data_IF_687815976445
#
_entry.id   IF_687815976445
#
_cell.length_a   1.000
_cell.length_b   1.000
_cell.length_c   1.000
_cell.angle_alpha   90.00
_cell.angle_beta   90.00
_cell.angle_gamma   90.00
#
_symmetry.space_group_name_H-M   'P 1'
#
loop_
_entity.id
_entity.type
_entity.pdbx_description
1 polymer ?
#
# COMPACT_ATOMS: atom_id res chain seq x y z
N UNK A 1 5.91 -16.80 -9.45
CA UNK A 1 5.70 -15.36 -9.68
C UNK A 1 6.81 -14.75 -8.82
N UNK A 2 7.49 -14.11 -9.32
CA UNK A 2 8.37 -13.18 -8.30
C UNK A 2 7.49 -11.51 -7.72
N UNK A 3 7.22 -11.85 -6.19
CA UNK A 3 6.90 -10.31 -6.09
C UNK A 3 8.13 -9.46 -6.20
N UNK A 4 7.73 -8.57 -7.24
CA UNK A 4 8.58 -7.45 -7.54
C UNK A 4 8.04 -6.41 -6.64
N UNK A 5 8.86 -6.27 -5.74
CA UNK A 5 8.85 -5.28 -4.55
C UNK A 5 9.99 -3.54 -5.06
N UNK A 6 10.28 -3.04 -3.92
CA UNK A 6 11.14 -1.98 -3.92
C UNK A 6 12.28 -2.23 -3.85
N UNK A 7 12.59 -3.30 -2.99
CA UNK A 7 13.46 -3.37 -2.78
C UNK A 7 14.53 -4.56 -3.80
N UNK A 8 13.35 -5.25 -4.49
CA UNK A 8 13.97 -6.02 -5.28
C UNK A 8 14.10 -5.04 -7.12
N UNK A 9 13.30 -4.20 -6.87
CA UNK A 9 13.62 -2.81 -7.93
C UNK A 9 15.13 -2.30 -7.67
N UNK A 10 15.11 -1.74 -7.12
CA UNK A 10 16.16 -1.51 -6.55
C UNK A 10 17.60 -2.32 -6.65
N UNK A 11 17.76 -3.50 -6.14
CA UNK A 11 18.44 -4.28 -6.36
C UNK A 11 18.70 -4.08 -8.15
N UNK A 12 17.98 -4.88 -8.61
CA UNK A 12 18.31 -4.91 -10.40
C UNK A 12 18.35 -3.26 -10.59
N UNK A 13 18.21 -2.65 -10.30
CA UNK A 13 18.32 -0.69 -11.07
C UNK A 13 20.04 -1.21 -11.04
N UNK A 14 20.36 -1.08 -9.59
CA UNK A 14 22.03 -1.01 -9.45
C UNK A 14 23.06 -2.21 -10.13
N UNK A 15 21.93 -3.12 -10.03
CA UNK A 15 23.21 -4.91 -10.54
C UNK A 15 23.28 -4.35 -12.14
N UNK A 16 22.16 -3.38 -13.05
CA UNK A 16 22.35 -3.42 -14.45
C UNK A 16 22.10 -2.01 -14.60
N UNK A 17 22.94 -1.14 -13.49
CA UNK A 17 23.09 0.48 -13.77
C UNK A 17 22.30 1.22 -14.44
N UNK A 18 20.71 0.98 -14.34
CA UNK A 18 19.61 1.26 -15.18
C UNK A 18 18.32 1.92 -14.07
N UNK A 19 17.91 3.11 -14.23
CA UNK A 19 16.66 3.82 -13.59
C UNK A 19 15.84 2.71 -13.42
N UNK A 20 15.23 2.84 -12.38
CA UNK A 20 13.96 1.92 -12.43
C UNK A 20 12.40 2.12 -12.82
N UNK A 21 12.77 3.31 -13.53
CA UNK A 21 11.43 4.05 -14.20
C UNK A 21 11.80 3.60 -16.05
N UNK A 22 13.21 3.13 -16.33
CA UNK A 22 13.69 2.49 -17.38
C UNK A 22 13.31 1.16 -17.47
N UNK A 23 13.61 0.82 -16.64
CA UNK A 23 13.47 -1.33 -16.79
C UNK A 23 12.14 -1.70 -16.62
N UNK A 24 11.71 -2.15 -17.43
CA UNK A 24 10.62 -3.37 -17.52
C UNK A 24 11.06 -4.73 -16.58
N UNK A 25 11.42 -4.63 -15.69
CA UNK A 25 11.22 -5.95 -14.53
C UNK A 25 10.93 -6.92 -15.21
N UNK A 26 9.89 -6.78 -15.22
CA UNK A 26 8.55 -8.21 -15.14
C UNK A 26 9.30 -9.12 -16.22
N UNK A 27 9.37 -7.90 -17.17
CA UNK A 27 10.45 -8.70 -18.85
C UNK A 27 12.02 -9.01 -18.76
N UNK A 28 12.61 -8.05 -17.72
CA UNK A 28 13.97 -8.80 -17.92
C UNK A 28 13.52 -10.12 -16.31
N UNK A 29 12.82 -10.03 -15.50
CA UNK A 29 12.73 -11.61 -14.68
C UNK A 29 11.99 -12.99 -15.78
N UNK A 30 11.38 -12.65 -16.84
CA UNK A 30 10.49 -13.54 -17.14
C UNK A 30 12.07 -14.13 -18.58
N UNK A 31 12.44 -13.14 -19.06
CA UNK A 31 13.55 -13.69 -20.10
C UNK A 31 14.52 -14.09 -19.49
N UNK A 32 14.94 -13.56 -18.32
CA UNK A 32 16.04 -14.27 -17.47
C UNK A 32 15.69 -15.74 -16.49
N UNK A 33 14.46 -16.06 -16.50
CA UNK A 33 14.08 -16.98 -15.43
C UNK A 33 14.45 -18.26 -15.05
N UNK A 34 14.97 -18.94 -16.44
CA UNK A 34 16.04 -20.03 -15.97
C UNK A 34 17.15 -19.72 -15.03
N UNK A 35 17.74 -19.07 -15.58
CA UNK A 35 18.89 -18.70 -14.77
C UNK A 35 19.32 -18.30 -13.31
N UNK A 36 17.89 -17.36 -13.25
CA UNK A 36 17.77 -16.40 -12.04
C UNK A 36 17.21 -17.69 -11.01
N UNK A 37 16.42 -18.77 -11.50
CA UNK A 37 15.45 -19.72 -10.51
C UNK A 37 16.18 -21.24 -10.59
N UNK A 38 16.87 -21.26 -10.84
CA UNK A 38 17.54 -22.97 -11.26
C UNK A 38 17.96 -23.46 -9.94
N UNK A 39 16.76 -23.34 -8.87
CA UNK A 39 16.77 -23.29 -7.82
C UNK A 39 15.70 -23.93 -7.38
N UNK A 40 15.15 -25.39 -6.65
CA UNK A 40 14.01 -25.44 -5.70
C UNK A 40 13.18 -24.88 -4.94
N UNK A 41 13.92 -24.17 -4.25
CA UNK A 41 13.83 -23.01 -3.03
C UNK A 41 13.46 -21.57 -3.70
N UNK A 42 12.30 -21.59 -4.65
CA UNK A 42 12.05 -20.44 -5.32
C UNK A 42 11.60 -19.29 -4.06
N UNK A 43 10.71 -20.02 -3.07
CA UNK A 43 10.46 -18.95 -2.05
C UNK A 43 11.64 -18.36 -1.20
N UNK A 44 12.37 -18.83 -0.73
CA UNK A 44 13.82 -18.36 -0.45
C UNK A 44 14.77 -17.37 -0.72
N UNK A 45 14.64 -17.66 -2.37
CA UNK A 45 15.22 -16.69 -2.93
C UNK A 45 15.06 -15.18 -3.37
N UNK A 46 13.37 -15.11 -3.11
CA UNK A 46 12.68 -13.99 -3.71
C UNK A 46 13.02 -13.31 -1.71
N UNK A 47 12.91 -14.04 -0.86
CA UNK A 47 12.80 -13.36 0.80
C UNK A 47 14.18 -12.93 0.73
N UNK A 48 15.63 -13.86 0.32
CA UNK A 48 16.70 -12.96 0.64
C UNK A 48 17.03 -11.95 -0.21
N UNK A 49 16.57 -12.27 -1.29
CA UNK A 49 16.76 -10.89 -2.50
C UNK A 49 16.33 -9.74 -1.86
N UNK A 50 15.02 -9.89 -1.32
CA UNK A 50 14.22 -8.75 -0.63
C UNK A 50 15.12 -8.38 0.58
N UNK A 51 15.30 -9.29 1.19
CA UNK A 51 16.26 -8.96 2.45
C UNK A 51 17.72 -8.25 2.56
N UNK A 52 17.96 -8.84 1.11
CA UNK A 52 19.52 -8.08 0.81
C UNK A 52 19.28 -7.01 0.19
N UNK A 53 18.33 -6.23 -0.19
CA UNK A 53 17.73 -5.19 -0.62
C UNK A 53 17.67 -4.25 0.79
N UNK A 54 16.99 -4.63 1.83
CA UNK A 54 16.72 -3.96 3.14
C UNK A 54 17.88 -3.93 3.70
N UNK A 55 18.73 -4.66 3.94
CA UNK A 55 20.02 -5.10 4.65
C UNK A 55 21.02 -4.42 4.08
N UNK A 56 21.48 -5.05 2.71
CA UNK A 56 23.05 -4.36 2.10
C UNK A 56 22.57 -3.57 1.20
N UNK A 57 22.00 -3.42 -0.10
CA UNK A 57 21.60 -2.74 -0.99
C UNK A 57 20.58 -1.46 -0.68
N UNK A 58 20.57 -0.88 0.59
CA UNK A 58 20.21 -0.07 1.15
C UNK A 58 19.79 1.14 0.50
N UNK A 59 18.23 1.85 0.37
CA UNK A 59 17.98 3.20 -0.41
C UNK A 59 19.19 4.40 -0.87
N UNK A 60 19.39 4.80 0.73
CA UNK A 60 20.51 5.96 0.39
C UNK A 60 21.79 5.53 0.63
N UNK A 61 22.22 4.63 1.27
CA UNK A 61 23.85 4.30 1.49
C UNK A 61 23.87 2.60 1.38
N UNK A 62 24.09 2.17 0.38
CA UNK A 62 24.48 0.94 -0.09
C UNK A 62 25.81 0.38 0.41
N UNK A 63 25.74 -1.00 1.22
CA UNK A 63 27.37 -1.67 1.96
C UNK A 63 27.56 -2.17 0.84
N UNK A 64 28.49 -1.50 -0.39
CA UNK A 64 28.98 -1.75 -0.91
C UNK A 64 30.19 -3.16 -1.18
N UNK A 65 30.60 -2.49 0.07
CA UNK A 65 32.14 -2.88 0.31
C UNK A 65 31.48 -4.39 0.98
N UNK A 66 30.26 -4.57 2.00
CA UNK A 66 30.14 -5.92 2.35
C UNK A 66 29.82 -6.56 1.38
N UNK A 67 28.79 -6.40 0.33
CA UNK A 67 28.39 -6.48 -1.27
C UNK A 67 28.78 -7.89 -1.70
N UNK A 68 28.25 -9.42 -1.38
CA UNK A 68 29.14 -10.24 -2.01
C UNK A 68 29.05 -10.33 -3.18
N UNK A 69 27.75 -9.67 -4.09
CA UNK A 69 27.74 -9.26 -6.19
C UNK A 69 28.17 -7.83 -6.42
N UNK A 70 29.13 -7.24 -5.69
CA UNK A 70 29.66 -6.13 -5.95
C UNK A 70 30.44 -6.28 -6.97
N UNK A 71 31.15 -7.12 -7.60
CA UNK A 71 31.84 -7.91 -9.12
C UNK A 71 31.33 -7.97 -9.81
N UNK A 72 29.54 -8.39 -9.77
CA UNK A 72 29.26 -8.29 -10.78
C UNK A 72 28.10 -6.89 -11.23
N UNK A 73 28.34 -6.64 -10.18
CA UNK A 73 27.04 -4.89 -10.26
C UNK A 73 27.89 -3.69 -11.14
N UNK A 74 27.27 -3.81 -11.97
CA UNK A 74 27.40 -2.42 -13.11
C UNK A 74 27.41 -0.79 -12.29
N UNK A 75 26.40 -0.79 -11.50
CA UNK A 75 26.06 0.30 -10.51
C UNK A 75 27.52 0.69 -9.96
N UNK A 76 28.37 -0.16 -9.23
CA UNK A 76 29.23 -0.37 -8.26
C UNK A 76 30.63 -0.22 -9.16
N UNK A 77 31.03 -0.41 -10.53
CA UNK A 77 32.21 -0.84 -11.14
C UNK A 77 31.80 0.35 -12.44
N UNK A 78 30.96 1.53 -12.47
CA UNK A 78 30.97 2.79 -12.78
C UNK A 78 31.08 3.58 -12.25
N UNK A 79 31.44 4.51 -13.13
CA UNK A 79 32.06 6.14 -12.65
C UNK A 79 30.71 7.10 -12.96
N UNK A 80 30.05 6.64 -14.34
CA UNK A 80 28.52 7.04 -14.40
C UNK A 80 27.51 6.40 -13.82
N UNK A 81 27.07 6.83 -12.49
CA UNK A 81 26.31 6.15 -11.60
C UNK A 81 24.42 6.94 -12.04
N UNK A 82 23.94 6.21 -12.68
CA UNK A 82 22.15 7.10 -12.53
C UNK A 82 21.79 7.15 -11.49
N UNK A 83 20.86 8.42 -11.55
CA UNK A 83 20.34 9.33 -10.34
C UNK A 83 19.25 8.34 -9.72
N UNK A 84 18.96 7.88 -8.80
CA UNK A 84 17.73 7.22 -8.04
C UNK A 84 16.70 8.22 -7.75
N UNK A 85 15.95 8.32 -8.75
CA UNK A 85 14.76 9.24 -8.14
C UNK A 85 14.54 8.78 -6.45
N UNK A 86 14.87 9.40 -5.78
CA UNK A 86 14.54 9.08 -4.12
C UNK A 86 13.30 9.83 -3.62
N UNK A 87 12.61 10.84 -4.54
CA UNK A 87 11.29 11.06 -3.69
C UNK A 87 9.98 10.68 -5.12
N UNK A 88 9.46 9.83 -4.80
CA UNK A 88 7.64 9.80 -5.50
C UNK A 88 7.31 10.82 -4.93
N UNK A 89 6.99 11.78 -5.59
CA UNK A 89 6.01 13.19 -5.37
C UNK A 89 4.51 12.41 -4.54
N UNK A 90 4.26 12.52 -3.41
CA UNK A 90 3.47 12.17 -2.60
C UNK A 90 2.13 12.59 -3.52
N UNK A 91 1.40 12.11 -3.60
CA UNK A 91 0.28 12.25 -4.34
C UNK A 91 -0.92 12.83 -3.06
N UNK A 92 -1.16 14.04 -2.74
CA UNK A 92 -2.10 14.79 -1.86
C UNK A 92 -3.88 14.01 -2.46
N UNK A 93 -4.75 13.21 -1.50
CA UNK A 93 -5.77 13.24 -2.38
C UNK A 93 -6.96 13.23 -0.86
N UNK A 94 -8.11 13.75 -0.99
CA UNK A 94 -8.68 14.38 -0.45
C UNK A 94 -10.28 13.26 -0.55
N UNK A 95 -10.91 12.49 0.57
CA UNK A 95 -11.65 11.75 0.69
C UNK A 95 -12.46 11.67 2.20
N UNK A 96 -14.21 11.76 1.54
CA UNK A 96 -14.81 11.86 2.56
C UNK A 96 -15.35 10.51 2.79
N UNK A 97 -15.82 9.61 3.78
CA UNK A 97 -15.66 8.47 4.16
C UNK A 97 -17.10 8.59 4.94
N UNK A 98 -18.13 7.61 4.73
CA UNK A 98 -19.39 7.81 5.38
C UNK A 98 -19.72 6.25 5.58
N UNK A 99 -19.86 6.67 7.09
CA UNK A 99 -20.04 5.21 7.96
C UNK A 99 -21.77 5.19 8.42
N UNK A 100 -22.31 4.33 7.66
CA UNK A 100 -23.45 3.32 8.87
C UNK A 100 -23.17 3.00 9.89
N UNK A 101 -23.57 3.19 10.76
CA UNK A 101 -23.68 2.42 12.40
C UNK A 101 -24.97 2.39 12.71
N UNK A 102 -25.37 1.15 13.04
CA UNK A 102 -26.49 0.53 14.35
C UNK A 102 -25.56 0.60 16.00
N UNK A 103 -26.18 1.80 15.98
CA UNK A 103 -25.86 1.94 17.56
C UNK A 103 -26.21 1.07 18.16
N UNK A 104 -27.41 0.57 18.62
CA UNK A 104 -27.61 -0.66 19.00
C UNK A 104 -27.20 -2.12 19.11
N UNK A 105 -26.55 -2.44 18.01
CA UNK A 105 -26.01 -3.75 17.59
C UNK A 105 -24.35 -3.53 17.91
N UNK A 106 -24.00 -2.29 17.55
CA UNK A 106 -22.76 -1.66 17.71
C UNK A 106 -22.03 -2.36 16.63
N UNK A 107 -22.47 -2.27 15.21
CA UNK A 107 -21.88 -2.72 14.01
C UNK A 107 -21.79 -1.40 13.01
N UNK A 108 -20.80 -1.36 12.11
CA UNK A 108 -20.67 -0.24 11.15
C UNK A 108 -21.15 -1.48 9.82
N UNK A 109 -21.26 -1.03 8.63
CA UNK A 109 -21.59 -1.27 7.37
C UNK A 109 -20.13 -0.98 6.79
N UNK A 110 -19.81 -2.10 5.70
CA UNK A 110 -18.86 -2.32 4.82
C UNK A 110 -19.26 -2.45 3.59
N UNK A 111 -18.61 -2.27 2.43
CA UNK A 111 -18.93 -3.22 1.02
C UNK A 111 -17.12 -3.36 0.37
N UNK A 112 -17.37 -4.24 -0.30
CA UNK A 112 -15.95 -4.78 -1.00
C UNK A 112 -15.82 -3.60 -2.49
N UNK A 113 -17.42 -3.34 -2.76
CA UNK A 113 -17.89 -2.35 -4.01
C UNK A 113 -17.05 -1.20 -3.75
N UNK A 114 -15.96 -0.69 -4.31
CA UNK A 114 -15.09 0.76 -4.14
C UNK A 114 -14.65 1.15 -5.44
N UNK A 115 -14.41 2.07 -6.02
CA UNK A 115 -13.54 2.46 -7.19
C UNK A 115 -12.37 3.20 -6.75
N UNK A 116 -11.38 2.88 -5.75
CA UNK A 116 -10.83 3.37 -5.51
C UNK A 116 -9.30 3.30 -6.28
N UNK A 117 -8.97 2.69 -6.99
CA UNK A 117 -7.82 1.25 -7.26
C UNK A 117 -7.07 1.32 -6.46
N UNK A 118 -7.06 1.43 -5.28
CA UNK A 118 -6.21 0.58 -4.22
C UNK A 118 -7.05 -0.55 -3.10
N UNK A 119 -6.70 -1.13 -2.43
CA UNK A 119 -7.19 -1.79 -1.51
C UNK A 119 -8.52 -2.72 -2.04
N UNK A 120 -8.50 -2.96 -3.67
CA UNK A 120 -9.67 -3.85 -3.93
C UNK A 120 -9.97 -5.17 -2.82
N UNK A 121 -11.03 -5.45 -3.34
CA UNK A 121 -10.99 -6.82 -2.18
C UNK A 121 -11.00 -6.92 -0.59
N UNK A 122 -11.25 -5.38 -0.61
CA UNK A 122 -11.01 -5.26 1.37
C UNK A 122 -12.24 -4.56 1.24
N UNK A 123 -13.03 -4.88 2.95
CA UNK A 123 -14.05 -4.22 3.27
C UNK A 123 -13.71 -2.84 3.75
N UNK A 124 -14.34 -1.99 2.91
CA UNK A 124 -14.16 -0.62 3.43
C UNK A 124 -15.27 0.48 3.64
N UNK A 125 -15.76 1.01 4.34
CA UNK A 125 -17.10 2.28 4.49
C UNK A 125 -17.30 3.09 2.89
N UNK A 126 -17.94 3.41 2.97
CA UNK A 126 -18.27 4.28 1.50
C UNK A 126 -17.18 5.05 1.80
N UNK A 127 -16.50 5.27 0.77
CA UNK A 127 -15.56 6.62 0.33
C UNK A 127 -15.99 7.03 -1.36
N UNK A 128 -15.37 8.30 -1.05
CA UNK A 128 -15.67 9.16 -2.37
C UNK A 128 -14.46 10.28 -2.57
N UNK A 129 -14.17 10.20 -3.43
CA UNK A 129 -13.01 11.49 -3.62
C UNK A 129 -13.59 12.52 -3.60
N UNK A 130 -12.93 13.80 -3.00
CA UNK A 130 -13.67 14.94 -3.14
C UNK A 130 -12.02 16.04 -3.30
N UNK A 131 -13.09 17.49 -4.21
CA UNK A 131 -11.77 18.41 -4.53
C UNK A 131 -12.17 19.62 -3.35
N UNK A 132 -13.03 19.54 -3.13
CA UNK A 132 -13.51 20.42 -2.25
C UNK A 132 -14.06 20.00 -0.60
N UNK A 133 -13.75 21.08 0.23
CA UNK A 133 -14.54 20.94 1.66
C UNK A 133 -15.59 21.04 1.88
N UNK A 134 -16.67 20.52 1.39
CA UNK A 134 -18.09 20.56 1.06
C UNK A 134 -18.69 19.97 2.20
N UNK A 135 -19.76 20.67 3.23
CA UNK A 135 -20.30 19.89 4.58
C UNK A 135 -21.18 19.00 3.55
N UNK A 136 -21.26 17.82 3.81
CA UNK A 136 -22.48 17.12 3.61
C UNK A 136 -23.79 16.55 4.18
N UNK A 137 -25.06 17.34 3.50
CA UNK A 137 -25.92 17.87 3.92
C UNK A 137 -26.55 16.89 4.76
N UNK A 138 -26.78 15.75 4.72
CA UNK A 138 -27.84 14.70 5.46
C UNK A 138 -26.48 13.14 6.14
N UNK A 139 -25.61 14.05 6.77
CA UNK A 139 -24.38 12.77 7.24
C UNK A 139 -23.94 13.89 8.21
N UNK A 140 -23.52 13.66 9.37
CA UNK A 140 -22.89 14.15 10.67
C UNK A 140 -21.40 13.64 10.45
N UNK A 141 -21.06 15.04 10.56
CA UNK A 141 -19.44 15.28 10.48
C UNK A 141 -18.76 14.83 12.11
N UNK A 142 -17.93 13.54 12.36
CA UNK A 142 -17.26 12.99 13.34
C UNK A 142 -15.86 13.86 13.14
N UNK A 143 -15.33 13.95 12.76
CA UNK A 143 -13.62 13.84 12.71
C UNK A 143 -12.54 14.10 10.79
N UNK A 144 -11.79 14.66 11.20
CA UNK A 144 -11.09 14.54 10.57
C UNK A 144 -9.37 13.91 11.05
N UNK A 145 -8.83 12.75 9.96
CA UNK A 145 -7.73 12.20 9.97
C UNK A 145 -6.47 12.11 9.02
N UNK A 146 -5.06 12.11 9.01
CA UNK A 146 -4.45 12.07 7.95
C UNK A 146 -4.45 10.28 7.82
N UNK A 147 -4.02 10.57 6.62
CA UNK A 147 -3.17 8.61 6.67
C UNK A 147 -2.55 8.75 5.46
N UNK A 148 -1.55 7.46 5.00
CA UNK A 148 -0.65 7.21 3.93
C UNK A 148 -0.75 5.48 4.02
N UNK A 149 -1.23 5.52 2.07
CA UNK A 149 -1.31 4.47 2.18
C UNK A 149 -0.88 4.39 -0.12
N UNK A 150 1.13 3.30 0.19
CA UNK A 150 1.90 3.47 -0.68
C UNK A 150 2.61 4.95 -1.05
N UNK A 151 2.34 5.03 -2.21
CA UNK A 151 2.82 6.83 -2.25
C UNK A 151 1.64 7.73 -1.77
N UNK A 152 0.02 7.27 -2.02
CA UNK A 152 -0.84 8.52 -1.30
C UNK A 152 -0.82 9.09 0.03
N UNK A 153 -0.95 10.16 0.38
CA UNK A 153 -1.41 10.85 1.14
C UNK A 153 -2.97 11.32 0.86
N UNK A 154 -3.69 10.92 2.21
CA UNK A 154 -5.35 10.94 2.34
C UNK A 154 -5.30 11.81 3.55
N UNK A 155 -6.19 13.05 3.04
CA UNK A 155 -6.74 13.98 4.25
C UNK A 155 -7.86 13.21 3.98
N UNK A 156 -8.91 13.26 5.14
CA UNK A 156 -9.79 12.44 5.37
C UNK A 156 -11.01 12.85 6.48
N UNK A 157 -11.84 13.47 6.06
CA UNK A 157 -13.24 13.57 7.17
C UNK A 157 -14.30 12.25 6.78
N UNK A 158 -14.55 12.29 8.11
CA UNK A 158 -15.03 10.77 8.80
C UNK A 158 -16.54 11.44 9.07
N UNK A 159 -17.67 10.81 8.04
CA UNK A 159 -19.19 11.32 8.40
C UNK A 159 -19.93 10.06 9.05
N UNK A 160 -20.75 10.14 9.55
CA UNK A 160 -21.90 9.05 9.59
C UNK A 160 -23.32 9.02 9.99
N UNK A 161 -23.71 8.35 9.46
CA UNK A 161 -25.23 8.40 9.82
C UNK A 161 -25.93 6.76 10.67
N UNK A 162 -26.70 7.08 11.73
CA UNK A 162 -27.13 5.88 12.43
C UNK A 162 -27.97 5.40 11.49
N UNK A 163 -27.84 4.10 11.18
CA UNK A 163 -29.06 3.22 10.68
C UNK A 163 -29.11 1.80 10.90
N UNK A 164 -30.16 0.92 10.80
CA UNK A 164 -30.49 0.07 11.40
C UNK A 164 -31.15 -0.31 9.96
N UNK A 165 -31.10 -0.10 8.82
CA UNK A 165 -31.24 -0.58 7.32
C UNK A 165 -30.10 -0.46 6.38
N UNK A 166 -30.05 -1.93 6.21
CA UNK A 166 -28.19 -2.25 5.79
C UNK A 166 -28.40 -1.61 4.16
N UNK A 167 -27.64 -0.61 3.93
CA UNK A 167 -27.82 0.01 2.17
C UNK A 167 -27.63 -1.38 1.09
N UNK A 168 -28.15 -1.40 0.59
CA UNK A 168 -27.40 -2.34 -0.91
C UNK A 168 -26.38 -2.39 -1.05
N UNK A 169 -25.82 -3.36 -1.24
CA UNK A 169 -24.26 -4.14 -1.16
C UNK A 169 -23.55 -3.95 -0.17
N UNK A 170 -23.86 -3.63 1.18
CA UNK A 170 -23.29 -3.53 2.02
C UNK A 170 -23.07 -4.77 2.85
N UNK A 171 -22.44 -4.96 4.25
CA UNK A 171 -22.65 -6.18 5.25
C UNK A 171 -22.82 -5.74 6.88
N UNK A 172 -23.24 -5.92 7.93
CA UNK A 172 -23.02 -5.59 9.10
C UNK A 172 -21.48 -6.00 9.46
N UNK A 173 -20.54 -5.30 10.25
CA UNK A 173 -19.78 -6.08 10.56
C UNK A 173 -19.80 -5.07 12.09
N UNK A 174 -18.84 -5.76 13.00
CA UNK A 174 -19.13 -5.78 14.58
C UNK A 174 -17.59 -4.90 14.80
N UNK A 175 -17.80 -3.62 15.46
CA UNK A 175 -16.47 -2.52 15.53
C UNK A 175 -15.44 -3.16 15.86
N UNK A 176 -15.55 -4.45 16.70
CA UNK A 176 -14.25 -5.20 17.51
C UNK A 176 -14.22 -6.57 16.20
N UNK A 177 -15.04 -6.62 15.25
CA UNK A 177 -13.76 -7.60 14.32
C UNK A 177 -12.89 -7.73 13.62
N UNK A 178 -11.92 -8.63 14.10
CA UNK A 178 -10.71 -8.67 13.25
C UNK A 178 -10.55 -9.80 12.24
N UNK A 179 -10.60 -9.31 11.08
CA UNK A 179 -10.76 -10.56 9.79
C UNK A 179 -9.35 -9.84 8.60
N UNK A 180 -8.83 -10.57 8.40
CA UNK A 180 -7.79 -10.05 7.36
C UNK A 180 -8.23 -9.72 5.98
N UNK A 181 -9.16 -9.38 5.73
CA UNK A 181 -10.51 -8.80 4.67
C UNK A 181 -10.83 -7.44 5.14
N UNK A 182 -10.48 -7.12 6.28
CA UNK A 182 -10.42 -5.45 7.05
C UNK A 182 -8.98 -4.86 6.95
N UNK A 183 -8.82 -3.94 5.93
CA UNK A 183 -7.48 -3.29 6.06
C UNK A 183 -7.14 -2.76 7.52
N UNK A 184 -6.09 -2.23 7.71
CA UNK A 184 -5.29 -1.53 8.98
C UNK A 184 -6.08 -0.58 8.80
N UNK A 185 -6.40 0.58 7.51
CA UNK A 185 -7.26 1.27 7.40
C UNK A 185 -8.38 1.57 8.12
N UNK A 186 -9.15 0.50 7.61
CA UNK A 186 -10.66 0.49 8.03
C UNK A 186 -10.55 0.40 9.55
N UNK A 187 -9.62 -0.65 10.15
CA UNK A 187 -9.65 -0.96 11.59
C UNK A 187 -9.29 0.42 12.30
N UNK A 188 -8.30 1.30 12.02
CA UNK A 188 -8.11 3.12 12.62
C UNK A 188 -9.92 3.78 12.45
N UNK A 189 -10.19 3.20 11.07
CA UNK A 189 -11.88 4.00 11.37
C UNK A 189 -12.51 3.33 12.56
N UNK A 190 -12.95 1.99 12.93
CA UNK A 190 -13.23 1.49 13.92
C UNK A 190 -13.14 2.17 15.26
N UNK A 191 -11.84 2.47 15.35
CA UNK A 191 -11.38 2.81 16.68
C UNK A 191 -12.03 4.40 16.81
N UNK A 192 -12.52 5.17 15.88
CA UNK A 192 -12.92 6.52 16.06
C UNK A 192 -14.12 6.32 16.60
N UNK A 193 -15.05 4.82 16.17
CA UNK A 193 -16.65 5.13 16.49
C UNK A 193 -16.39 3.96 17.86
N UNK A 194 -15.50 3.45 18.42
CA UNK A 194 -15.31 1.92 19.27
C UNK A 194 -15.73 3.44 21.11
N UNK A 195 -15.32 4.16 21.03
CA UNK A 195 -15.74 5.45 21.85
C UNK A 195 -17.35 6.17 22.26
N UNK A 196 -17.84 5.28 21.18
CA UNK A 196 -19.55 5.91 20.99
C UNK A 196 -20.18 5.34 22.47
N UNK A 197 -20.36 5.88 23.38
CA UNK A 197 -21.24 5.21 24.25
C UNK A 197 -22.48 6.57 24.38
#
# INVERSE_FOLDING_TARGET
TIAVDGNVKRVFSRLLNKSENLLDLNKIIDQNRKSLFETERHSDFVEALMEFGALICKPKEPECLKCNIKNTCKYFKSDKKFKQNTKKKLLEKNYNIFCYIDKIKNKIALTKKHNLGFLDNFYLPSIKETKTKTKERNWNFHSNFKNSISNKKLNINLYYKYSSKLPTQFQWFSLKTNSEFIPSFTKKIFKQFSNFN
#
